data_IF_982351880643
#
_entry.id   IF_982351880643
#
_cell.length_a   1.000
_cell.length_b   1.000
_cell.length_c   1.000
_cell.angle_alpha   90.00
_cell.angle_beta   90.00
_cell.angle_gamma   90.00
#
_symmetry.space_group_name_H-M   'P 1'
#
loop_
_entity.id
_entity.type
_entity.pdbx_description
1 polymer ?
#
# COMPACT_ATOMS: atom_id res chain seq x y z
N UNK A 1 -30.91 13.62 -15.21
CA UNK A 1 -30.22 12.49 -15.73
C UNK A 1 -28.81 12.31 -16.17
N UNK A 2 -28.02 12.33 -15.46
CA UNK A 2 -26.14 12.39 -16.22
C UNK A 2 -26.00 10.76 -16.83
N UNK A 3 -25.81 10.87 -17.83
CA UNK A 3 -25.19 9.49 -18.01
C UNK A 3 -23.96 9.42 -18.21
N UNK A 4 -22.96 8.81 -17.11
CA UNK A 4 -21.59 7.93 -17.25
C UNK A 4 -21.27 7.72 -18.78
N UNK A 5 -20.70 8.42 -19.56
CA UNK A 5 -20.19 7.87 -20.81
C UNK A 5 -18.98 6.75 -20.37
N UNK A 6 -19.04 5.43 -19.89
CA UNK A 6 -17.88 4.17 -20.41
C UNK A 6 -17.07 4.42 -20.86
N UNK A 7 -16.64 5.13 -21.65
CA UNK A 7 -15.80 5.29 -22.70
C UNK A 7 -14.18 5.33 -22.64
N UNK A 8 -13.98 5.44 -20.96
CA UNK A 8 -12.62 5.55 -20.72
C UNK A 8 -12.03 4.38 -20.49
N UNK A 9 -12.12 3.27 -20.77
CA UNK A 9 -11.75 2.07 -20.78
C UNK A 9 -9.95 1.74 -20.94
N UNK A 10 -9.40 3.11 -21.48
CA UNK A 10 -7.92 3.17 -22.02
C UNK A 10 -7.21 4.03 -20.33
N UNK A 11 -8.35 4.24 -19.33
CA UNK A 11 -7.52 4.98 -18.30
C UNK A 11 -7.76 3.87 -17.34
N UNK A 12 -8.38 2.80 -17.29
CA UNK A 12 -8.31 1.46 -16.63
C UNK A 12 -7.33 0.83 -16.87
N UNK A 13 -7.01 -0.11 -18.08
CA UNK A 13 -5.65 -0.46 -18.49
C UNK A 13 -4.46 0.31 -17.94
N UNK A 14 -4.58 1.64 -17.40
CA UNK A 14 -2.94 2.21 -16.87
C UNK A 14 -2.24 1.89 -15.55
N UNK A 15 -3.46 0.72 -14.57
CA UNK A 15 -3.10 0.68 -13.53
C UNK A 15 -2.51 -0.75 -13.96
N UNK A 16 -1.56 -0.65 -12.70
CA UNK A 16 -0.93 -2.23 -11.99
C UNK A 16 -2.17 -2.46 -10.84
N UNK A 17 -2.31 -4.21 -11.39
CA UNK A 17 -3.17 -5.14 -10.18
C UNK A 17 -2.51 -5.42 -9.53
N UNK A 18 -3.06 -5.31 -8.58
CA UNK A 18 -2.66 -6.11 -7.00
C UNK A 18 -3.51 -7.52 -6.92
N UNK A 19 -2.70 -8.54 -7.37
CA UNK A 19 -3.58 -9.88 -7.08
C UNK A 19 -4.05 -10.50 -6.02
N UNK A 20 -2.69 -10.32 -5.05
CA UNK A 20 -2.79 -10.91 -3.50
C UNK A 20 -2.06 -10.23 -2.04
N UNK A 21 -2.28 -9.95 -0.97
CA UNK A 21 -1.49 -8.83 -0.20
C UNK A 21 -1.19 -10.36 0.47
N UNK A 22 -0.07 -10.47 1.46
CA UNK A 22 0.20 -11.61 2.27
C UNK A 22 0.54 -10.83 3.58
N UNK A 23 0.15 -11.03 4.84
CA UNK A 23 0.32 -10.50 6.10
C UNK A 23 0.60 -11.02 7.11
N UNK A 24 1.96 -10.43 7.90
CA UNK A 24 2.55 -11.53 8.82
C UNK A 24 2.76 -10.42 10.10
N UNK A 25 2.29 -10.50 11.17
CA UNK A 25 3.07 -9.56 12.25
C UNK A 25 2.84 -8.38 12.27
N UNK A 26 1.38 -7.79 11.76
CA UNK A 26 1.22 -6.61 11.00
C UNK A 26 0.07 -5.85 12.08
N UNK A 27 0.09 -5.03 12.60
CA UNK A 27 -1.30 -4.19 13.54
C UNK A 27 -2.11 -5.62 14.29
N UNK A 28 -2.97 -5.53 13.58
CA UNK A 28 -4.21 -6.58 13.86
C UNK A 28 -4.17 -8.27 13.78
N UNK A 29 -3.37 -7.91 12.51
CA UNK A 29 -2.66 -9.48 11.89
C UNK A 29 -1.65 -10.04 12.62
N UNK A 30 -1.85 -11.19 13.33
CA UNK A 30 -0.89 -12.06 14.51
C UNK A 30 -0.10 -12.87 13.38
N UNK A 31 0.77 -13.67 14.16
CA UNK A 31 1.84 -14.32 14.03
C UNK A 31 1.80 -15.47 12.84
N UNK A 32 0.04 -15.44 12.28
CA UNK A 32 0.25 -16.31 10.83
C UNK A 32 -0.27 -15.58 9.60
N UNK A 33 0.49 -16.24 8.55
CA UNK A 33 0.50 -15.70 7.45
C UNK A 33 -1.51 -15.46 6.94
N UNK A 34 -1.82 -14.25 6.89
CA UNK A 34 -2.81 -14.06 6.20
C UNK A 34 -3.00 -13.28 5.07
N UNK A 35 -3.63 -14.41 4.26
CA UNK A 35 -3.58 -14.16 2.45
C UNK A 35 -4.88 -13.20 2.35
N UNK A 36 -5.04 -12.44 1.47
CA UNK A 36 -6.11 -11.24 1.16
C UNK A 36 -5.96 -11.46 -1.00
N UNK A 37 -6.72 -11.98 -1.30
CA UNK A 37 -6.64 -11.88 -2.62
C UNK A 37 -7.61 -11.07 -3.19
N UNK A 38 -7.38 -10.27 -4.28
CA UNK A 38 -8.22 -9.38 -5.11
C UNK A 38 -7.92 -9.97 -6.35
N UNK A 39 -9.40 -9.89 -6.78
CA UNK A 39 -9.86 -9.63 -8.66
C UNK A 39 -9.79 -8.64 -9.36
N UNK A 40 -9.46 -8.71 -10.41
CA UNK A 40 -9.58 -7.18 -11.36
C UNK A 40 -10.71 -6.62 -11.04
N UNK A 41 -10.85 -5.23 -11.02
CA UNK A 41 -12.03 -4.58 -10.93
C UNK A 41 -12.38 -3.43 -9.52
N UNK A 42 -13.54 -3.00 -9.65
CA UNK A 42 -13.66 -2.41 -8.04
C UNK A 42 -13.69 -3.35 -6.96
N UNK A 43 -13.24 -3.19 -6.09
CA UNK A 43 -13.02 -4.50 -4.88
C UNK A 43 -13.83 -3.48 -3.50
N UNK A 44 -14.39 -3.83 -3.08
CA UNK A 44 -15.01 -3.55 -1.44
C UNK A 44 -14.68 -4.54 -0.60
N UNK A 45 -14.32 -4.17 0.52
CA UNK A 45 -14.53 -4.64 1.81
C UNK A 45 -14.63 -4.43 2.85
N UNK A 46 -15.65 -5.24 3.37
CA UNK A 46 -16.86 -4.83 4.38
C UNK A 46 -16.90 -5.83 5.70
N UNK A 47 -16.91 -4.97 6.66
CA UNK A 47 -17.03 -5.94 8.09
C UNK A 47 -17.22 -5.02 9.29
N UNK A 48 -17.16 -5.82 10.55
CA UNK A 48 -17.69 -4.82 11.71
C UNK A 48 -16.69 -3.63 11.87
N UNK A 49 -16.97 -2.51 12.77
CA UNK A 49 -15.43 -2.18 13.19
C UNK A 49 -14.55 -2.61 13.83
N UNK A 50 -13.29 -2.41 13.85
CA UNK A 50 -12.38 -2.85 14.49
C UNK A 50 -11.36 -4.32 13.92
N UNK A 51 -12.83 -4.49 12.43
CA UNK A 51 -12.08 -6.04 11.91
C UNK A 51 -10.78 -6.06 11.37
N UNK A 52 -10.43 -4.92 10.84
CA UNK A 52 -8.68 -4.51 10.55
C UNK A 52 -8.93 -4.36 9.22
N UNK A 53 -10.35 -3.84 8.52
CA UNK A 53 -10.28 -3.85 7.07
C UNK A 53 -9.25 -2.64 6.70
N UNK A 54 -9.16 -1.58 7.34
CA UNK A 54 -8.25 -0.32 7.01
C UNK A 54 -6.54 -1.17 7.40
N UNK A 55 -6.31 -1.93 7.48
CA UNK A 55 -5.12 -2.06 8.11
C UNK A 55 -4.82 -3.33 6.98
N UNK A 56 -5.60 -3.81 5.79
CA UNK A 56 -5.19 -3.90 4.77
C UNK A 56 -4.39 -3.16 3.94
N UNK A 57 -5.61 -2.00 3.25
CA UNK A 57 -4.53 -0.93 2.99
C UNK A 57 -3.80 -0.44 3.48
N UNK A 58 -3.11 -0.20 4.98
CA UNK A 58 -2.11 0.38 5.66
C UNK A 58 -1.07 -0.91 5.35
N UNK A 59 -1.04 -2.22 5.37
CA UNK A 59 -0.13 -3.38 5.27
C UNK A 59 0.29 -3.14 3.27
N UNK A 60 -0.60 -3.30 2.27
CA UNK A 60 -0.65 -2.67 1.11
C UNK A 60 0.68 -0.90 1.23
N UNK A 61 0.07 -0.24 1.84
CA UNK A 61 1.26 1.38 1.86
C UNK A 61 2.32 0.99 2.71
N UNK A 62 2.12 0.35 3.42
CA UNK A 62 3.68 0.20 4.43
C UNK A 62 4.71 -0.42 3.51
N UNK A 63 4.01 -1.94 3.05
CA UNK A 63 4.86 -2.80 1.79
C UNK A 63 5.68 -2.13 0.65
N UNK A 64 4.46 -0.43 0.16
CA UNK A 64 5.31 0.49 -1.18
C UNK A 64 6.52 1.19 -0.57
N UNK A 65 6.81 1.35 0.41
CA UNK A 65 7.62 2.32 1.40
C UNK A 65 7.50 3.11 1.96
N UNK A 66 6.27 3.31 2.65
CA UNK A 66 5.78 4.79 3.55
C UNK A 66 6.67 4.44 4.35
N UNK A 67 6.86 5.26 5.40
CA UNK A 67 7.95 5.40 6.55
C UNK A 67 6.91 6.38 7.33
N UNK A 68 6.27 7.50 7.16
CA UNK A 68 5.94 7.97 8.01
C UNK A 68 4.32 7.24 8.82
N UNK A 69 5.07 6.50 9.46
CA UNK A 69 4.07 5.91 10.66
C UNK A 69 2.38 6.59 10.76
N UNK A 70 2.72 8.19 11.10
CA UNK A 70 1.26 8.15 10.98
C UNK A 70 0.20 8.29 10.05
N UNK A 71 0.49 8.28 8.30
CA UNK A 71 -0.11 7.86 7.42
C UNK A 71 -0.90 6.47 7.41
N UNK A 72 0.13 5.81 7.86
CA UNK A 72 -0.88 4.01 8.37
C UNK A 72 -1.17 4.21 10.17
N UNK A 73 -1.66 5.33 10.90
CA UNK A 73 -2.32 5.79 11.79
C UNK A 73 -1.59 5.36 13.43
N UNK A 74 -0.47 5.28 13.11
CA UNK A 74 0.63 4.74 14.56
C UNK A 74 1.22 5.75 14.82
N UNK A 75 1.84 5.85 15.98
CA UNK A 75 2.71 7.20 16.30
C UNK A 75 4.10 6.97 16.03
N UNK A 76 4.02 5.91 15.62
CA UNK A 76 5.90 5.55 15.27
C UNK A 76 5.68 4.24 14.69
N UNK A 77 7.19 3.85 13.67
CA UNK A 77 6.81 2.52 12.74
C UNK A 77 6.74 1.08 13.69
N UNK A 78 7.30 1.05 14.54
CA UNK A 78 7.63 -0.19 15.49
C UNK A 78 6.41 -0.23 16.13
N UNK A 79 5.21 0.31 16.17
CA UNK A 79 3.87 0.26 15.99
C UNK A 79 3.42 -0.44 15.77
N UNK A 80 3.62 -0.76 14.24
CA UNK A 80 3.18 -1.47 13.11
C UNK A 80 3.50 -3.08 13.55
N UNK A 81 4.23 -3.47 14.43
CA UNK A 81 4.48 -4.54 14.55
C UNK A 81 3.13 -5.25 15.74
N UNK A 82 2.47 -6.33 15.47
CA UNK A 82 1.45 -6.70 16.04
C UNK A 82 2.23 -7.34 17.41
N UNK A 83 1.75 -6.66 18.46
CA UNK A 83 1.61 -7.15 19.81
C UNK A 83 2.98 -6.63 20.74
N UNK A 84 3.74 -5.86 19.87
CA UNK A 84 5.17 -5.38 19.76
C UNK A 84 5.48 -5.05 21.69
N UNK A 85 4.36 -4.55 22.38
CA UNK A 85 4.74 -4.12 23.71
C UNK A 85 4.09 -5.14 24.63
N UNK A 86 3.17 -6.25 23.76
CA UNK A 86 3.12 -7.34 24.66
C UNK A 86 3.72 -8.62 25.39
N UNK A 87 3.22 -8.80 25.95
CA UNK A 87 3.59 -10.05 27.02
C UNK A 87 3.46 -11.48 26.31
N UNK A 88 3.28 -11.97 25.14
CA UNK A 88 3.50 -12.81 24.46
C UNK A 88 4.95 -13.04 23.59
N UNK A 89 5.30 -14.36 23.95
CA UNK A 89 6.60 -14.77 23.39
C UNK A 89 6.63 -14.81 21.68
N UNK A 90 6.43 -13.52 20.94
CA UNK A 90 6.29 -13.87 19.70
C UNK A 90 7.30 -13.35 18.49
N UNK A 91 7.64 -13.32 17.00
CA UNK A 91 8.33 -12.83 16.74
C UNK A 91 8.08 -11.06 16.76
N UNK A 92 8.86 -10.14 16.70
CA UNK A 92 8.83 -8.90 16.95
C UNK A 92 9.54 -8.85 15.98
N UNK A 93 8.85 -8.68 14.54
CA UNK A 93 9.05 -8.52 13.07
C UNK A 93 7.39 -8.38 12.73
N UNK A 94 7.49 -7.68 11.31
CA UNK A 94 6.52 -7.71 10.27
C UNK A 94 7.02 -8.14 9.44
N UNK A 95 6.11 -8.40 8.42
CA UNK A 95 6.00 -8.89 7.04
C UNK A 95 5.03 -9.03 6.24
N UNK A 96 4.74 -8.29 5.20
CA UNK A 96 3.95 -7.76 4.07
C UNK A 96 4.52 -7.95 2.78
N UNK A 97 4.04 -9.04 1.60
CA UNK A 97 4.19 -8.82 0.63
C UNK A 97 2.80 -8.69 -0.56
N UNK A 98 3.12 -7.71 -1.00
CA UNK A 98 2.32 -7.43 -2.46
C UNK A 98 2.41 -8.25 -3.72
N UNK A 99 1.83 -8.96 -3.99
CA UNK A 99 1.82 -9.51 -5.30
C UNK A 99 0.86 -8.84 -6.46
N UNK A 100 2.20 -8.25 -7.47
CA UNK A 100 1.30 -7.77 -8.33
C UNK A 100 0.86 -8.35 -9.84
N UNK A 101 0.15 -8.13 -10.53
CA UNK A 101 -0.18 -8.38 -12.03
C UNK A 101 0.57 -7.45 -12.81
N UNK A 102 1.87 -8.51 -13.55
CA UNK A 102 2.84 -7.95 -14.28
C UNK A 102 2.81 -8.45 -15.86
N UNK A 103 1.12 -9.15 -16.45
CA UNK A 103 1.23 -9.89 -17.62
C UNK A 103 1.33 -8.91 -18.76
N UNK A 104 1.07 -7.84 -18.28
CA UNK A 104 1.21 -6.42 -19.63
C UNK A 104 2.72 -5.94 -19.42
N UNK A 105 3.42 -6.28 -18.50
CA UNK A 105 4.74 -5.88 -18.60
C UNK A 105 4.85 -4.20 -18.02
N UNK A 106 4.32 -3.75 -17.54
CA UNK A 106 4.32 -2.34 -17.02
C UNK A 106 5.10 -2.28 -16.00
N UNK A 107 5.48 -3.25 -15.40
CA UNK A 107 6.62 -3.14 -14.29
C UNK A 107 8.15 -3.73 -15.37
N UNK A 108 8.89 -2.63 -15.12
CA UNK A 108 10.13 -3.16 -16.73
C UNK A 108 10.85 -4.69 -15.95
N UNK A 109 9.93 -5.81 -15.51
CA UNK A 109 10.53 -6.59 -14.98
C UNK A 109 9.78 -8.01 -15.96
N UNK A 110 10.76 -9.12 -16.37
CA UNK A 110 9.98 -10.38 -17.55
C UNK A 110 9.75 -10.90 -16.44
N UNK A 111 8.67 -10.82 -15.71
CA UNK A 111 7.66 -12.07 -14.61
C UNK A 111 6.30 -11.42 -14.66
N UNK A 112 5.35 -12.72 -15.00
CA UNK A 112 3.65 -12.24 -15.09
C UNK A 112 3.53 -11.99 -13.45
N UNK A 113 4.05 -12.01 -12.56
CA UNK A 113 3.83 -11.83 -11.44
C UNK A 113 4.80 -11.05 -10.45
N UNK A 114 5.19 -9.85 -10.19
CA UNK A 114 5.97 -9.13 -9.35
C UNK A 114 5.59 -8.95 -7.81
N UNK A 115 6.27 -9.46 -6.87
CA UNK A 115 6.45 -9.60 -5.39
C UNK A 115 6.91 -8.61 -4.95
N UNK A 116 6.65 -7.55 -4.16
CA UNK A 116 7.34 -6.67 -3.57
C UNK A 116 7.19 -7.35 -1.78
N UNK A 117 8.47 -7.23 -1.15
CA UNK A 117 8.18 -7.72 0.70
C UNK A 117 9.16 -6.56 1.11
N UNK A 118 8.31 -6.12 2.02
CA UNK A 118 9.07 -5.39 3.16
C UNK A 118 8.73 -6.19 4.21
N UNK A 119 10.13 -6.61 5.15
CA UNK A 119 9.93 -6.94 6.09
C UNK A 119 10.79 -5.75 7.28
N UNK A 120 10.60 -5.60 8.70
CA UNK A 120 10.80 -4.78 9.63
C UNK A 120 11.08 -5.74 10.70
N UNK A 121 12.16 -4.76 11.35
CA UNK A 121 12.41 -5.43 12.90
C UNK A 121 11.85 -4.49 14.22
N UNK A 122 11.83 -5.20 14.97
CA UNK A 122 11.81 -4.51 16.47
C UNK A 122 12.73 -2.95 16.63
N UNK A 123 13.64 -2.50 15.81
CA UNK A 123 14.31 -1.58 15.58
C UNK A 123 14.41 -0.68 14.78
N UNK A 124 12.64 -1.47 14.17
CA UNK A 124 12.64 -0.32 12.84
C UNK A 124 13.10 -0.12 11.55
N UNK A 125 14.34 -1.11 11.60
CA UNK A 125 15.03 -1.18 10.39
C UNK A 125 14.16 -1.95 9.35
N UNK A 126 13.82 -1.38 8.28
CA UNK A 126 13.55 -2.58 7.08
C UNK A 126 14.18 -3.16 5.83
N UNK A 127 13.84 -4.47 5.32
CA UNK A 127 14.72 -4.56 4.66
C UNK A 127 13.39 -5.15 3.46
N UNK A 128 13.73 -4.78 2.11
CA UNK A 128 12.95 -4.95 0.94
C UNK A 128 13.13 -5.61 -0.03
N UNK A 129 12.44 -6.28 -0.72
CA UNK A 129 12.96 -7.62 -1.98
C UNK A 129 11.68 -7.40 -3.05
N UNK A 130 12.53 -7.74 -3.89
CA UNK A 130 11.37 -7.71 -5.61
C UNK A 130 11.62 -8.93 -6.05
N UNK A 131 10.89 -10.04 -5.84
CA UNK A 131 10.80 -11.11 -5.77
C UNK A 131 11.94 -11.73 -4.65
N UNK A 132 13.19 -12.26 -5.28
CA UNK A 132 13.93 -12.64 -4.43
C UNK A 132 15.08 -11.97 -4.26
N UNK A 133 15.22 -11.27 -4.85
CA UNK A 133 16.52 -10.12 -4.96
C UNK A 133 16.17 -8.95 -3.70
N UNK A 134 17.09 -8.61 -2.59
CA UNK A 134 17.16 -7.40 -1.80
C UNK A 134 16.99 -5.93 -2.88
N UNK A 135 16.58 -4.94 -2.28
CA UNK A 135 16.77 -4.14 -3.35
C UNK A 135 16.20 -2.78 -1.88
N UNK A 136 17.08 -2.04 -2.73
CA UNK A 136 16.46 -0.46 -1.68
C UNK A 136 15.13 0.45 -2.11
N UNK A 137 14.60 0.92 -1.07
CA UNK A 137 13.05 1.60 -1.22
C UNK A 137 13.14 2.38 -2.33
N UNK A 138 14.09 3.49 -2.93
CA UNK A 138 14.09 4.12 -3.72
C UNK A 138 13.95 3.51 -5.01
N UNK A 139 14.62 2.07 -5.01
CA UNK A 139 14.11 1.14 -6.41
C UNK A 139 13.20 0.99 -6.46
N UNK A 140 12.25 0.87 -5.30
CA UNK A 140 10.45 0.62 -5.40
C UNK A 140 10.15 1.77 -5.82
N UNK A 141 10.20 2.95 -5.05
CA UNK A 141 9.77 4.23 -5.67
C UNK A 141 10.31 4.18 -7.68
N UNK A 142 11.65 4.06 -7.61
CA UNK A 142 11.46 4.81 -9.29
C UNK A 142 10.61 3.33 -9.98
N UNK A 143 10.50 1.99 -9.48
CA UNK A 143 9.85 1.11 -10.64
C UNK A 143 8.09 1.42 -11.13
N UNK A 144 7.95 1.94 -9.60
CA UNK A 144 6.33 2.51 -9.42
C UNK A 144 6.36 3.54 -10.29
N UNK A 145 7.24 4.70 -10.06
CA UNK A 145 6.69 5.79 -11.41
C UNK A 145 7.03 5.39 -12.73
N UNK A 146 7.92 4.68 -13.02
CA UNK A 146 7.97 4.12 -13.97
C UNK A 146 6.40 3.42 -14.94
N UNK A 147 5.72 2.71 -14.00
CA UNK A 147 5.05 1.69 -13.96
C UNK A 147 3.52 2.71 -14.80
N UNK A 148 3.63 4.20 -13.96
CA UNK A 148 2.66 5.25 -13.69
C UNK A 148 1.97 4.40 -12.72
N UNK A 149 2.01 3.78 -11.55
CA UNK A 149 1.80 2.83 -10.15
C UNK A 149 1.76 4.18 -9.33
N UNK A 150 1.12 5.14 -9.68
CA UNK A 150 1.13 6.01 -8.34
C UNK A 150 0.41 5.51 -6.96
N UNK A 151 1.29 4.51 -6.05
CA UNK A 151 1.15 4.02 -4.98
C UNK A 151 1.31 4.88 -3.75
N UNK A 152 1.05 6.79 -4.53
CA UNK A 152 1.41 7.44 -3.34
C UNK A 152 0.15 7.48 -2.25
N UNK A 153 0.40 8.17 -0.96
CA UNK A 153 -0.93 8.31 -0.32
C UNK A 153 -2.07 9.26 -0.68
N UNK A 154 -1.91 9.90 -1.97
CA UNK A 154 -2.70 10.99 -2.50
C UNK A 154 -3.58 9.76 -3.30
N UNK A 155 -3.41 8.66 -3.66
CA UNK A 155 -3.90 7.67 -4.62
C UNK A 155 -4.49 6.46 -3.91
N UNK A 156 -3.84 6.37 -2.27
CA UNK A 156 -4.56 5.33 -1.61
C UNK A 156 -5.09 6.42 -0.18
N UNK A 157 -6.62 6.75 -0.65
CA UNK A 157 -7.67 7.90 -0.15
C UNK A 157 -7.91 6.78 1.46
N UNK A 158 -7.31 7.55 2.58
CA UNK A 158 -7.24 6.49 3.80
C UNK A 158 -8.61 7.27 4.28
N UNK A 159 -9.26 6.59 5.08
CA UNK A 159 -10.11 7.28 6.50
C UNK A 159 -9.34 8.59 6.58
N UNK A 160 -10.44 9.86 6.67
CA UNK A 160 -10.05 11.45 7.27
C UNK A 160 -9.16 11.94 5.94
N UNK A 161 -9.02 11.30 4.82
CA UNK A 161 -8.45 12.30 3.97
C UNK A 161 -8.74 13.34 3.04
N UNK A 162 -9.82 13.30 3.36
CA UNK A 162 -11.25 13.88 2.65
C UNK A 162 -10.78 15.15 3.61
N UNK A 163 -11.48 15.14 5.17
CA UNK A 163 -11.79 15.50 6.11
C UNK A 163 -10.25 16.59 6.22
N UNK A 164 -8.83 16.05 5.92
CA UNK A 164 -7.82 17.19 5.66
C UNK A 164 -7.71 17.74 4.63
N UNK A 165 -7.97 17.28 3.23
CA UNK A 165 -7.99 18.39 2.29
C UNK A 165 -8.63 19.52 2.47
N UNK A 166 -10.15 19.32 2.90
CA UNK A 166 -10.85 20.38 3.60
C UNK A 166 -10.11 21.41 4.67
N UNK A 167 -9.62 20.55 5.15
CA UNK A 167 -8.67 21.85 6.47
C UNK A 167 -7.22 22.26 5.88
N UNK A 168 -6.63 21.64 4.75
CA UNK A 168 -5.91 22.09 4.24
C UNK A 168 -5.60 24.32 3.80
N UNK A 169 -4.76 24.74 3.80
CA UNK A 169 -4.90 26.24 3.07
C UNK A 169 -5.11 25.89 1.32
N UNK A 170 -5.47 27.17 1.00
CA UNK A 170 -5.81 27.50 -0.67
C UNK A 170 -4.63 26.67 -1.15
N UNK A 171 -3.10 27.43 -0.93
CA UNK A 171 -1.89 26.88 -1.13
C UNK A 171 -1.66 25.27 -1.39
N UNK A 172 -1.65 25.26 -0.29
CA UNK A 172 -1.48 23.34 0.35
C UNK A 172 -2.55 22.81 -0.90
N UNK A 173 -3.89 23.40 -1.11
CA UNK A 173 -5.09 22.28 -1.89
C UNK A 173 -4.46 22.57 -3.48
N UNK A 174 -4.00 24.25 -3.92
CA UNK A 174 -3.27 23.79 -5.08
C UNK A 174 -2.12 23.17 -5.44
N UNK A 175 -1.29 23.12 -4.80
CA UNK A 175 0.32 22.08 -4.81
C UNK A 175 -0.51 20.62 -5.03
N UNK A 176 -1.77 19.92 -4.02
CA UNK A 176 -1.77 18.67 -4.00
C UNK A 176 -2.55 18.44 -5.52
N UNK A 177 -3.41 19.32 -5.93
CA UNK A 177 -3.91 19.22 -6.90
C UNK A 177 -2.96 19.36 -8.48
N UNK A 178 -1.66 20.22 -8.42
CA UNK A 178 -1.01 20.52 -8.94
C UNK A 178 0.02 18.74 -8.95
N UNK A 179 0.12 18.74 -7.91
CA UNK A 179 0.74 17.00 -7.87
C UNK A 179 -0.15 15.72 -8.47
N UNK A 180 -1.36 16.13 -8.43
CA UNK A 180 -2.32 14.94 -9.02
C UNK A 180 -2.38 15.15 -10.68
N UNK A 181 -2.12 16.04 -11.02
CA UNK A 181 -2.22 16.17 -12.56
C UNK A 181 -0.98 16.46 -13.15
N UNK A 182 0.29 16.37 -12.59
CA UNK A 182 1.30 16.13 -12.64
C UNK A 182 1.99 17.41 -13.37
N UNK A 183 1.59 18.30 -12.98
CA UNK A 183 2.28 19.41 -13.24
C UNK A 183 3.19 20.44 -12.39
#
# INVERSE_FOLDING_TARGET
>A
MLEFDIRDQRSINALVHIKKVDIFGFKSFGFKNTSVNFEPGLISISGPNGSGKSNILDAIVFAMGENKARVMRQPNLRSLIHDIDGNRHGPKLTRVKVHFDNSDRKIPVDSDIVTITREMNDKGESVYHMDSKKINRNRILDIFEVANADLSPLNAVQQGTVTRISEMSSEEKRKTIEDLIGL
#
